data_IF_303999234756
#
_entry.id   IF_303999234756
#
_cell.length_a   1.000
_cell.length_b   1.000
_cell.length_c   1.000
_cell.angle_alpha   90.00
_cell.angle_beta   90.00
_cell.angle_gamma   90.00
#
_symmetry.space_group_name_H-M   'P 1'
#
loop_
_entity.id
_entity.type
_entity.pdbx_description
1 polymer ?
#
# COMPACT_ATOMS: atom_id res chain seq x y z
N UNK A 1 12.78 -62.68 -11.11
CA UNK A 1 13.13 -61.63 -11.81
C UNK A 1 11.80 -60.24 -12.32
N UNK A 2 11.48 -61.25 -13.36
CA UNK A 2 10.28 -60.59 -14.46
C UNK A 2 8.97 -59.75 -13.04
N UNK A 3 8.68 -60.30 -12.29
CA UNK A 3 7.46 -59.64 -11.72
C UNK A 3 7.84 -59.04 -10.47
N UNK A 4 9.17 -58.30 -10.44
CA UNK A 4 9.81 -57.05 -9.47
C UNK A 4 9.59 -55.93 -10.20
N UNK A 5 10.07 -56.22 -11.97
CA UNK A 5 10.28 -54.96 -12.69
C UNK A 5 8.68 -54.63 -12.95
N UNK A 6 8.09 -54.92 -13.40
CA UNK A 6 6.30 -54.72 -13.17
C UNK A 6 6.01 -53.93 -12.13
N UNK A 7 6.43 -54.36 -10.88
CA UNK A 7 5.76 -53.74 -9.67
C UNK A 7 6.57 -52.30 -9.92
N UNK A 8 8.02 -51.80 -10.36
CA UNK A 8 8.51 -50.53 -9.73
C UNK A 8 7.55 -49.87 -11.38
N UNK A 9 7.70 -49.88 -12.58
CA UNK A 9 6.89 -49.53 -13.58
C UNK A 9 5.47 -48.81 -13.04
N UNK A 10 4.53 -49.87 -12.22
CA UNK A 10 3.32 -49.08 -12.10
C UNK A 10 3.25 -48.08 -11.09
N UNK A 11 4.10 -47.98 -10.21
CA UNK A 11 5.05 -47.07 -9.01
C UNK A 11 5.33 -45.87 -9.44
N UNK A 12 6.07 -45.53 -10.48
CA UNK A 12 6.58 -44.36 -11.41
C UNK A 12 5.43 -43.71 -12.23
N UNK A 13 4.42 -44.35 -12.77
CA UNK A 13 3.56 -43.84 -13.42
C UNK A 13 2.38 -43.20 -12.43
N UNK A 14 2.29 -43.21 -11.31
CA UNK A 14 1.46 -42.58 -10.73
C UNK A 14 2.25 -41.00 -9.66
N UNK A 15 3.47 -40.94 -9.73
CA UNK A 15 3.48 -39.85 -9.03
C UNK A 15 3.80 -38.58 -10.83
N UNK A 16 3.25 -38.80 -11.52
CA UNK A 16 3.10 -37.65 -12.84
C UNK A 16 1.62 -37.14 -13.32
N UNK A 17 0.78 -37.19 -12.43
CA UNK A 17 -0.17 -36.66 -12.15
C UNK A 17 -0.07 -35.53 -10.96
N UNK A 18 0.82 -34.75 -11.50
CA UNK A 18 0.78 -33.17 -10.60
C UNK A 18 -0.27 -32.45 -11.66
N UNK A 19 -1.55 -32.45 -11.17
CA UNK A 19 -2.60 -31.97 -11.88
C UNK A 19 -2.03 -30.46 -12.10
N UNK A 20 -1.76 -29.75 -13.29
CA UNK A 20 -1.99 -28.33 -13.83
C UNK A 20 -3.05 -28.08 -13.91
N UNK A 21 -3.43 -27.71 -11.90
CA UNK A 21 -4.66 -26.70 -12.11
C UNK A 21 -5.07 -25.95 -12.93
N UNK A 22 -5.49 -25.93 -13.92
CA UNK A 22 -5.93 -25.01 -14.91
C UNK A 22 -6.30 -23.40 -14.35
N UNK A 23 -5.39 -22.90 -14.16
CA UNK A 23 -5.33 -21.39 -13.84
C UNK A 23 -6.24 -20.56 -14.81
N UNK A 24 -7.70 -20.63 -14.11
CA UNK A 24 -8.59 -19.83 -15.50
C UNK A 24 -8.33 -18.49 -14.62
N UNK A 25 -7.85 -17.53 -15.21
CA UNK A 25 -7.11 -16.70 -14.04
C UNK A 25 -6.32 -15.44 -15.57
N UNK A 26 -7.06 -14.90 -15.41
CA UNK A 26 -6.38 -13.36 -16.13
C UNK A 26 -4.59 -13.03 -15.34
N UNK A 27 -4.11 -12.93 -15.85
CA UNK A 27 -2.41 -12.35 -15.55
C UNK A 27 -2.63 -11.54 -14.13
N UNK A 28 -1.99 -12.01 -13.22
CA UNK A 28 -2.24 -11.03 -11.90
C UNK A 28 -1.31 -9.65 -12.38
N UNK A 29 -1.72 -8.84 -12.00
CA UNK A 29 -1.51 -7.69 -12.26
C UNK A 29 0.13 -7.35 -11.78
N UNK A 30 0.60 -6.86 -12.12
CA UNK A 30 2.21 -6.35 -12.13
C UNK A 30 2.20 -4.97 -10.86
N UNK A 31 3.39 -4.48 -10.02
CA UNK A 31 3.32 -3.49 -9.67
C UNK A 31 4.75 -3.11 -10.10
N UNK A 32 4.67 -1.72 -10.58
CA UNK A 32 5.78 -1.03 -10.98
C UNK A 32 6.29 -0.17 -9.52
N UNK A 33 7.15 -0.30 -9.06
CA UNK A 33 7.70 1.04 -8.11
C UNK A 33 7.69 2.29 -8.47
N UNK A 34 7.20 2.93 -8.09
CA UNK A 34 7.03 4.93 -8.39
C UNK A 34 7.67 5.44 -7.69
N UNK A 35 7.54 5.75 -6.35
CA UNK A 35 8.25 6.34 -5.23
C UNK A 35 8.21 6.05 -3.82
N UNK A 36 8.72 6.04 -3.29
CA UNK A 36 8.68 6.24 -1.47
C UNK A 36 8.93 7.62 -0.85
N UNK A 37 8.00 7.86 -0.36
CA UNK A 37 7.66 9.55 0.81
C UNK A 37 7.30 9.30 2.05
N UNK A 38 8.50 10.13 2.74
CA UNK A 38 8.64 9.92 3.85
C UNK A 38 8.18 11.33 4.44
N UNK A 39 6.55 10.96 5.29
CA UNK A 39 6.07 11.90 5.62
C UNK A 39 6.16 12.08 6.86
N UNK A 40 6.77 13.91 7.71
CA UNK A 40 6.44 14.37 8.58
C UNK A 40 4.89 14.36 9.37
N UNK A 41 5.15 13.98 10.31
CA UNK A 41 3.86 14.17 11.46
C UNK A 41 3.82 14.95 12.69
N UNK A 42 3.13 15.63 12.75
CA UNK A 42 2.71 16.73 13.72
C UNK A 42 1.70 15.78 14.95
N UNK A 43 1.59 16.74 15.59
CA UNK A 43 1.04 16.17 16.66
C UNK A 43 -0.55 15.93 16.68
N UNK A 44 -1.26 14.50 17.17
CA UNK A 44 -2.11 14.38 16.76
C UNK A 44 -3.29 14.81 17.88
N UNK A 45 -4.57 14.96 17.37
CA UNK A 45 -5.59 15.12 18.28
C UNK A 45 -6.71 14.21 18.06
N UNK A 46 -7.80 13.89 18.84
CA UNK A 46 -8.85 13.57 18.59
C UNK A 46 -10.04 14.16 19.08
N UNK A 47 -10.96 14.16 18.27
CA UNK A 47 -12.40 14.87 18.08
C UNK A 47 -13.61 13.80 19.31
N UNK A 48 -12.90 12.87 19.33
CA UNK A 48 -13.63 11.58 20.52
C UNK A 48 -14.39 10.32 20.08
N UNK A 49 -14.92 10.21 20.52
CA UNK A 49 -16.01 8.69 19.64
C UNK A 49 -17.05 9.98 19.47
N UNK A 50 -18.00 10.06 17.90
CA UNK A 50 -18.69 10.51 17.10
C UNK A 50 -19.58 9.14 16.36
N UNK A 51 -21.11 9.43 15.89
CA UNK A 51 -21.76 8.98 15.47
C UNK A 51 -21.07 8.08 14.31
N UNK A 52 -19.99 8.23 13.54
CA UNK A 52 -19.42 7.81 12.78
C UNK A 52 -18.33 6.34 12.99
N UNK A 53 -17.84 6.50 14.57
CA UNK A 53 -17.04 6.15 15.21
C UNK A 53 -16.02 7.07 15.73
N UNK A 54 -14.56 6.48 16.18
CA UNK A 54 -13.40 7.59 16.94
C UNK A 54 -13.04 8.34 15.62
N UNK A 55 -12.93 9.35 15.86
CA UNK A 55 -12.21 10.25 14.80
C UNK A 55 -11.07 10.87 15.18
N UNK A 56 -9.47 11.25 14.93
CA UNK A 56 -8.57 11.45 14.83
C UNK A 56 -7.91 12.04 13.80
N UNK A 57 -7.33 13.37 14.04
CA UNK A 57 -6.17 13.89 12.90
C UNK A 57 -5.31 13.96 13.43
N UNK A 58 -4.25 13.48 12.33
CA UNK A 58 -2.70 13.71 12.37
C UNK A 58 -2.58 14.42 11.33
N UNK A 59 -2.06 16.22 11.52
CA UNK A 59 -1.09 16.72 10.80
C UNK A 59 -0.16 16.21 10.03
N UNK A 60 0.32 16.59 8.93
CA UNK A 60 1.14 16.64 7.97
C UNK A 60 2.54 17.66 7.84
N UNK A 61 3.27 17.53 8.73
CA UNK A 61 4.22 18.81 8.34
C UNK A 61 5.26 19.03 7.65
N UNK A 62 5.38 17.75 6.30
CA UNK A 62 6.22 18.46 5.49
C UNK A 62 6.82 17.00 5.47
N UNK A 63 7.74 16.61 4.58
CA UNK A 63 8.59 15.63 4.45
C UNK A 63 9.44 15.86 2.77
N UNK A 64 10.27 14.51 2.37
CA UNK A 64 10.63 14.01 1.28
C UNK A 64 9.93 13.30 0.11
N UNK A 65 10.12 13.04 -0.58
CA UNK A 65 9.66 11.84 -1.57
C UNK A 65 10.89 11.18 -2.41
N UNK A 66 11.13 10.38 -3.32
CA UNK A 66 11.76 9.88 -4.28
C UNK A 66 11.77 8.72 -4.68
N UNK A 67 11.34 8.92 -6.05
CA UNK A 67 11.40 7.79 -6.83
C UNK A 67 12.52 7.72 -8.67
N UNK A 68 12.24 6.80 -8.86
CA UNK A 68 13.15 6.62 -10.42
C UNK A 68 13.00 8.09 -11.40
N UNK A 69 11.80 8.65 -11.32
CA UNK A 69 11.17 9.14 -12.28
C UNK A 69 10.62 10.92 -11.98
N UNK A 70 10.86 10.38 -9.74
CA UNK A 70 10.02 11.78 -9.30
C UNK A 70 10.76 11.83 -8.07
N UNK A 71 10.97 12.98 -7.56
CA UNK A 71 11.80 13.23 -6.45
C UNK A 71 10.88 14.81 -5.95
N UNK A 72 11.50 15.44 -4.87
CA UNK A 72 10.79 16.33 -4.25
C UNK A 72 10.24 16.82 -2.61
N UNK A 73 9.43 17.67 -2.53
CA UNK A 73 9.09 17.65 -0.60
C UNK A 73 7.29 17.39 -0.83
N UNK A 74 7.27 17.02 0.71
CA UNK A 74 5.88 16.99 0.99
C UNK A 74 5.60 18.55 1.28
N UNK A 75 4.54 19.03 1.11
CA UNK A 75 4.50 20.63 1.80
C UNK A 75 3.21 20.31 2.98
N UNK A 76 3.42 20.86 4.28
CA UNK A 76 3.07 21.04 5.19
C UNK A 76 1.53 21.98 4.97
N UNK A 77 0.38 21.56 5.74
CA UNK A 77 -0.82 22.20 5.81
C UNK A 77 -1.92 20.76 5.26
N UNK A 78 -1.48 20.02 5.01
CA UNK A 78 -2.28 18.26 4.73
C UNK A 78 -2.47 17.61 6.63
N UNK A 79 -3.30 16.53 6.24
CA UNK A 79 -3.63 15.98 7.89
C UNK A 79 -3.52 14.27 6.97
N UNK A 80 -3.98 13.15 7.89
CA UNK A 80 -4.41 12.55 7.53
C UNK A 80 -6.11 12.36 8.87
N UNK A 81 -7.02 12.12 8.21
CA UNK A 81 -8.44 11.62 8.99
C UNK A 81 -8.57 10.80 9.39
N UNK A 82 -8.19 9.81 10.49
CA UNK A 82 -8.33 8.48 10.55
C UNK A 82 -9.85 8.31 11.52
N UNK A 83 -10.42 7.51 11.11
CA UNK A 83 -11.53 7.14 11.39
C UNK A 83 -11.62 5.39 12.51
N UNK A 84 -11.58 5.39 13.50
CA UNK A 84 -11.95 3.98 13.55
C UNK A 84 -12.69 3.76 14.30
N UNK A 85 -13.59 2.15 13.56
CA UNK A 85 -14.70 1.46 14.17
C UNK A 85 -14.51 -0.03 14.43
N UNK A 86 -14.44 -0.25 15.20
CA UNK A 86 -14.34 -2.11 15.65
C UNK A 86 -13.43 -3.14 15.05
N UNK A 87 -12.26 -2.59 15.75
CA UNK A 87 -10.82 -3.01 15.05
C UNK A 87 -10.21 -2.72 14.42
N UNK A 88 -10.92 -1.73 13.05
CA UNK A 88 -10.52 -1.17 12.20
C UNK A 88 -10.54 0.72 11.86
N UNK A 89 -9.25 0.59 11.21
CA UNK A 89 -9.10 2.08 11.31
C UNK A 89 -9.57 2.45 9.58
N UNK A 90 -10.25 3.66 9.46
CA UNK A 90 -9.96 3.65 7.88
C UNK A 90 -9.09 5.09 8.04
N UNK A 91 -8.12 5.05 6.97
CA UNK A 91 -7.30 6.62 6.85
C UNK A 91 -7.40 7.31 5.48
N UNK A 92 -7.49 8.57 5.61
CA UNK A 92 -7.74 9.31 4.48
C UNK A 92 -6.98 10.52 4.55
N UNK A 93 -5.59 10.48 4.24
CA UNK A 93 -4.37 11.45 3.97
C UNK A 93 -4.85 12.39 2.69
N UNK A 94 -5.05 13.94 3.15
CA UNK A 94 -4.79 14.56 1.77
C UNK A 94 -3.98 16.11 2.14
N UNK A 95 -2.84 15.69 1.24
CA UNK A 95 -2.05 16.88 1.13
C UNK A 95 -1.42 16.79 -0.14
N UNK A 96 -0.50 17.93 -0.13
CA UNK A 96 0.09 17.92 -1.40
C UNK A 96 1.59 17.55 -1.61
N UNK A 97 2.41 17.69 -2.52
CA UNK A 97 3.89 17.39 -3.25
C UNK A 97 3.97 18.21 -3.68
N UNK A 98 5.41 19.10 -3.74
CA UNK A 98 6.03 19.73 -5.01
C UNK A 98 7.16 19.21 -5.22
N UNK A 99 7.45 18.99 -6.83
CA UNK A 99 8.83 18.57 -7.65
C UNK A 99 10.19 19.30 -7.55
N UNK A 100 10.73 18.74 -7.78
CA UNK A 100 11.96 19.67 -7.66
C UNK A 100 12.68 20.56 -8.94
N UNK A 101 11.69 20.12 -9.82
CA UNK A 101 11.38 21.13 -10.81
C UNK A 101 9.62 21.93 -10.95
N UNK A 102 9.38 22.16 -9.33
CA UNK A 102 8.72 22.80 -8.97
C UNK A 102 7.09 22.72 -9.16
N UNK A 103 6.72 21.87 -9.62
CA UNK A 103 5.20 21.36 -10.27
C UNK A 103 4.61 20.80 -8.75
N UNK A 104 3.90 21.18 -8.71
CA UNK A 104 2.63 20.82 -7.59
C UNK A 104 1.17 19.72 -8.25
N UNK A 105 1.38 18.65 -6.71
CA UNK A 105 0.69 17.30 -7.33
C UNK A 105 -0.24 17.21 -6.05
N UNK A 106 -1.20 17.26 -6.07
CA UNK A 106 -2.09 16.68 -4.84
C UNK A 106 -2.35 15.33 -4.84
N UNK A 107 -2.52 14.76 -3.96
CA UNK A 107 -2.71 14.14 -3.35
C UNK A 107 -3.99 13.13 -2.42
N UNK A 108 -4.59 12.14 -2.54
CA UNK A 108 -5.59 11.52 -2.08
C UNK A 108 -5.31 10.58 -1.86
N UNK A 109 -4.60 10.04 0.05
CA UNK A 109 -4.35 8.81 -0.32
C UNK A 109 -5.43 8.07 0.85
N UNK A 110 -5.81 7.02 0.57
CA UNK A 110 -6.95 5.98 1.38
C UNK A 110 -6.88 4.93 1.91
N UNK A 111 -6.82 4.51 2.95
CA UNK A 111 -6.39 3.15 3.25
C UNK A 111 -7.12 2.57 4.47
N UNK A 112 -6.48 1.22 4.90
CA UNK A 112 -7.04 0.60 6.01
C UNK A 112 -6.41 0.16 7.00
N UNK A 113 -5.96 0.43 8.60
CA UNK A 113 -5.30 -0.12 9.51
C UNK A 113 -6.32 -1.33 9.69
N UNK A 114 -6.39 -2.92 10.13
CA UNK A 114 -6.84 -3.41 10.42
C UNK A 114 -5.98 -4.82 11.24
N UNK A 115 -6.12 -5.17 12.44
CA UNK A 115 -5.84 -6.22 13.15
C UNK A 115 -6.51 -7.06 13.19
N UNK A 116 -6.60 -8.56 12.97
CA UNK A 116 -7.07 -9.53 12.55
C UNK A 116 -7.00 -10.64 14.10
N UNK A 117 -7.79 -11.47 14.18
CA UNK A 117 -7.31 -12.51 15.09
C UNK A 117 -6.37 -13.14 14.35
N UNK A 118 -5.30 -13.74 14.72
CA UNK A 118 -4.69 -14.78 14.91
C UNK A 118 -4.89 -15.44 13.43
N UNK A 119 -3.86 -15.11 12.08
CA UNK A 119 -4.26 -16.35 11.13
C UNK A 119 -3.55 -17.17 11.73
N UNK A 120 -3.56 -18.53 10.88
CA UNK A 120 -3.15 -19.54 11.29
C UNK A 120 -1.70 -20.15 11.83
N UNK A 121 -1.04 -20.17 12.95
CA UNK A 121 -0.05 -19.56 13.70
C UNK A 121 0.63 -18.75 14.50
N UNK A 122 -0.78 -18.47 14.90
CA UNK A 122 -0.86 -17.85 16.76
C UNK A 122 -0.58 -16.06 16.83
N UNK A 123 0.00 -15.33 15.53
CA UNK A 123 0.25 -14.19 15.53
C UNK A 123 -0.41 -13.40 15.30
N UNK A 124 -1.24 -12.01 15.71
CA UNK A 124 -1.68 -10.87 15.54
C UNK A 124 -1.22 -10.94 14.00
N UNK A 125 -2.22 -10.65 12.66
CA UNK A 125 -2.27 -10.19 11.56
C UNK A 125 -2.21 -8.56 11.56
N UNK A 126 -1.31 -7.83 11.54
CA UNK A 126 -1.27 -6.71 11.06
C UNK A 126 -1.68 -6.22 9.53
N UNK A 127 -2.87 -5.51 9.31
CA UNK A 127 -2.87 -5.28 7.79
C UNK A 127 -2.72 -3.35 7.83
N UNK A 128 -1.57 -2.76 7.06
CA UNK A 128 -1.65 -1.53 6.72
C UNK A 128 -1.60 -1.34 5.56
N UNK A 129 -2.37 -1.23 4.58
CA UNK A 129 -2.64 -0.91 3.10
C UNK A 129 -3.18 0.42 2.50
N UNK A 130 -2.71 1.27 1.43
CA UNK A 130 -3.44 2.75 1.10
C UNK A 130 -3.27 2.48 -0.46
N UNK A 131 -4.46 3.10 -1.19
CA UNK A 131 -4.50 3.22 -2.23
C UNK A 131 -4.60 4.88 -2.91
N UNK A 132 -3.31 5.61 -2.98
CA UNK A 132 -3.43 7.07 -3.45
C UNK A 132 -4.05 7.32 -4.81
N UNK A 133 -4.52 8.36 -4.71
CA UNK A 133 -4.95 8.72 -6.09
C UNK A 133 -3.97 10.26 -6.22
N UNK A 134 -3.48 10.62 -7.35
CA UNK A 134 -3.00 11.88 -7.51
C UNK A 134 -3.75 12.60 -8.34
N UNK A 135 -3.25 13.81 -8.48
CA UNK A 135 -3.95 14.95 -9.27
C UNK A 135 -2.94 16.15 -9.64
N UNK A 136 -2.35 15.52 -10.74
CA UNK A 136 -0.67 16.41 -11.38
C UNK A 136 -1.79 17.62 -12.55
N UNK A 137 -0.71 18.50 -12.93
CA UNK A 137 -1.57 19.13 -13.88
C UNK A 137 -1.42 18.52 -15.29
N UNK A 138 -2.01 18.80 -15.68
CA UNK A 138 -2.92 18.04 -17.16
C UNK A 138 -1.64 18.10 -18.25
N UNK A 139 -0.51 19.29 -18.32
CA UNK A 139 0.30 19.68 -18.95
C UNK A 139 1.31 19.42 -18.82
N UNK A 140 1.55 18.70 -17.65
CA UNK A 140 3.04 17.99 -16.59
C UNK A 140 3.48 16.77 -17.54
N UNK A 141 4.27 16.78 -17.58
CA UNK A 141 5.02 15.64 -17.48
C UNK A 141 4.95 14.06 -16.43
N UNK A 142 3.86 14.74 -15.19
CA UNK A 142 3.50 13.75 -14.24
C UNK A 142 2.31 13.70 -14.54
N UNK A 143 1.21 14.24 -15.66
CA UNK A 143 -0.22 13.95 -16.11
C UNK A 143 -0.61 12.54 -16.24
N UNK A 144 0.48 11.30 -16.56
CA UNK A 144 0.37 9.92 -15.94
C UNK A 144 -0.05 9.45 -15.02
N UNK A 145 0.34 10.13 -13.88
CA UNK A 145 -0.71 10.17 -12.13
C UNK A 145 -1.94 9.82 -12.12
N UNK A 146 -2.75 10.79 -13.16
CA UNK A 146 -4.29 10.98 -13.24
C UNK A 146 -4.58 9.71 -13.36
N UNK A 147 -4.09 8.67 -14.31
CA UNK A 147 -4.70 7.88 -15.58
C UNK A 147 -3.88 6.58 -14.93
N UNK A 148 -3.95 6.62 -13.56
CA UNK A 148 -3.14 4.69 -13.19
C UNK A 148 -3.64 4.94 -11.71
N UNK A 149 -3.80 3.52 -11.22
CA UNK A 149 -4.06 3.33 -9.96
C UNK A 149 -3.04 2.82 -9.59
N UNK A 150 -2.73 3.07 -8.11
CA UNK A 150 -1.58 3.20 -7.12
C UNK A 150 -2.25 2.49 -5.97
N UNK A 151 -0.89 1.41 -5.51
CA UNK A 151 -0.99 0.56 -4.20
C UNK A 151 0.37 1.44 -3.30
N UNK A 152 -0.23 1.42 -2.00
CA UNK A 152 0.65 1.56 -1.06
C UNK A 152 1.22 0.65 0.21
N UNK A 153 2.38 0.68 0.84
CA UNK A 153 2.55 -0.34 1.76
C UNK A 153 3.36 0.81 2.87
N UNK A 154 2.60 1.42 4.06
CA UNK A 154 3.16 2.27 4.96
C UNK A 154 4.06 1.32 5.90
N UNK A 155 5.02 1.72 6.32
CA UNK A 155 5.63 1.36 7.22
C UNK A 155 6.49 2.31 8.09
N UNK A 156 6.91 2.12 9.66
CA UNK A 156 7.39 2.94 10.49
C UNK A 156 9.07 2.79 10.51
N UNK A 157 9.89 3.61 10.41
CA UNK A 157 11.05 3.26 10.60
C UNK A 157 11.64 4.23 11.79
N UNK A 158 12.39 2.98 12.55
CA UNK A 158 13.24 3.66 13.63
C UNK A 158 14.25 5.12 13.64
N UNK A 159 13.92 5.76 14.58
CA UNK A 159 14.58 7.05 14.37
C UNK A 159 14.17 7.85 13.74
N UNK A 160 12.53 7.68 12.48
CA UNK A 160 11.73 8.69 12.09
C UNK A 160 10.58 9.41 12.72
N UNK A 161 10.67 10.66 12.71
CA UNK A 161 9.10 10.45 12.98
C UNK A 161 8.48 11.06 12.34
N UNK A 162 7.47 10.21 11.50
CA UNK A 162 6.55 10.07 10.76
C UNK A 162 6.25 8.40 10.02
N UNK A 163 6.05 8.84 9.11
CA UNK A 163 5.65 7.39 8.50
C UNK A 163 6.61 7.25 6.97
N UNK A 164 6.80 5.89 6.49
CA UNK A 164 7.57 5.78 5.18
C UNK A 164 6.12 5.35 4.27
N UNK A 165 6.33 6.00 3.30
CA UNK A 165 5.15 5.64 2.40
C UNK A 165 6.26 4.91 1.01
N UNK A 166 5.57 3.73 0.67
CA UNK A 166 6.10 2.93 -0.41
C UNK A 166 5.07 2.67 -1.53
N UNK A 167 5.28 3.28 -2.95
CA UNK A 167 3.84 3.56 -4.05
C UNK A 167 4.22 2.59 -4.88
N UNK A 168 3.75 2.12 -5.67
CA UNK A 168 3.56 1.37 -6.66
C UNK A 168 2.37 1.43 -7.70
N UNK A 169 2.25 1.16 -9.30
CA UNK A 169 1.77 1.78 -9.62
C UNK A 169 0.97 0.35 -10.09
N UNK A 170 -0.09 0.12 -10.13
CA UNK A 170 -0.82 -1.24 -11.10
C UNK A 170 -0.89 -1.30 -12.45
N UNK A 171 0.05 -2.08 -12.97
CA UNK A 171 -0.04 -2.75 -14.82
C UNK A 171 -0.62 -3.49 -14.84
#
# INVERSE_FOLDING_TARGET
MKKIISLIAVLLAFVLNVSAQNQVGADAPQLEFVMQLKVTLGESYSCGETQHGRRTVIPITGGTFEGPNIKGTILNGGADYQLATGGRTEIEAIYSIKTDDGIYIHIRNRGIIASGSAEQGGRPSFYFRCAPQFEAPADSKYAWLNNSLFLCAPSFSQGFQGIVLNVWRVK
#
